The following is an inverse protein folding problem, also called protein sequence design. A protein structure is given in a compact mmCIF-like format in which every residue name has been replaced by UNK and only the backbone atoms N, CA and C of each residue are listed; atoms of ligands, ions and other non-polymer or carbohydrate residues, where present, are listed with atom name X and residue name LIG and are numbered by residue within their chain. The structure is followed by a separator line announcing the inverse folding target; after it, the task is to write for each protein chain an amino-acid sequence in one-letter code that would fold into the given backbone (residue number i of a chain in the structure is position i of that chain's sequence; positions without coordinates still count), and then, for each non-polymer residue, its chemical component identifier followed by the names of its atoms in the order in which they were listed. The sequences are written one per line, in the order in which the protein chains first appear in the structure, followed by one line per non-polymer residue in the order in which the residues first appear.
data_IF_330738639419
#
_entry.id   IF_330738639419
#
_cell.length_a   1.000
_cell.length_b   1.000
_cell.length_c   1.000
_cell.angle_alpha   90.00
_cell.angle_beta   90.00
_cell.angle_gamma   90.00
#
_symmetry.space_group_name_H-M   'P 1'
#
loop_
_entity.id
_entity.type
_entity.pdbx_description
1 polymer ?
#
# COMPACT_ATOMS: atom_id res chain seq x y z
N UNK A 1 -17.74 -18.52 1.89
CA UNK A 1 -17.61 -17.62 0.92
C UNK A 1 -17.06 -16.05 1.15
N UNK A 2 -15.88 -15.64 1.16
CA UNK A 2 -15.30 -14.85 1.61
C UNK A 2 -15.58 -13.46 0.37
N UNK A 3 -16.04 -12.32 0.51
CA UNK A 3 -16.29 -11.34 -0.18
C UNK A 3 -15.21 -10.59 -0.64
N UNK A 4 -14.32 -10.98 -1.46
CA UNK A 4 -13.25 -10.35 -2.12
C UNK A 4 -13.31 -9.83 -3.90
N UNK A 5 -14.36 -9.07 -4.00
CA UNK A 5 -14.78 -8.50 -5.28
C UNK A 5 -13.36 -8.01 -6.29
N UNK A 6 -12.26 -7.26 -5.57
CA UNK A 6 -11.55 -6.78 -6.32
C UNK A 6 -10.55 -7.65 -6.60
N UNK A 7 -9.78 -8.28 -5.99
CA UNK A 7 -9.26 -10.10 -5.98
C UNK A 7 -9.92 -10.92 -7.07
N UNK A 8 -11.73 -11.15 -6.66
CA UNK A 8 -11.68 -11.66 -7.88
C UNK A 8 -11.96 -10.92 -9.39
N UNK A 9 -12.17 -9.91 -9.50
CA UNK A 9 -11.72 -8.94 -10.65
C UNK A 9 -10.47 -9.21 -11.36
N UNK A 10 -9.74 -8.70 -10.54
CA UNK A 10 -8.16 -8.89 -11.33
C UNK A 10 -7.95 -10.36 -11.66
N UNK A 11 -8.64 -11.73 -11.17
CA UNK A 11 -8.12 -12.54 -11.85
C UNK A 11 -9.07 -13.07 -12.79
N UNK A 12 -10.58 -12.26 -13.01
CA UNK A 12 -11.20 -12.21 -14.22
C UNK A 12 -10.47 -11.40 -15.59
N UNK A 13 -9.64 -10.54 -15.18
CA UNK A 13 -8.89 -9.47 -16.00
C UNK A 13 -8.03 -10.39 -16.34
N UNK A 14 -6.93 -10.89 -15.62
CA UNK A 14 -6.10 -11.79 -15.73
C UNK A 14 -6.57 -12.90 -16.87
N UNK A 15 -7.25 -13.53 -16.68
CA UNK A 15 -7.91 -14.52 -17.62
C UNK A 15 -8.09 -14.45 -18.93
N UNK A 16 -8.74 -12.52 -19.08
CA UNK A 16 -9.17 -12.20 -20.31
C UNK A 16 -7.95 -11.57 -21.17
N UNK A 17 -6.61 -11.11 -20.72
CA UNK A 17 -5.60 -10.37 -21.08
C UNK A 17 -4.49 -11.52 -21.55
N UNK A 18 -4.43 -12.27 -20.35
CA UNK A 18 -3.08 -13.09 -20.06
C UNK A 18 -3.30 -14.88 -20.33
N UNK A 19 -4.75 -15.13 -20.30
CA UNK A 19 -5.14 -16.82 -20.21
C UNK A 19 -4.82 -17.38 -18.96
N UNK A 20 -4.82 -18.26 -18.83
CA UNK A 20 -5.16 -19.52 -17.51
C UNK A 20 -3.76 -20.00 -17.45
N UNK A 21 -2.66 -19.94 -17.89
CA UNK A 21 -1.75 -20.58 -17.60
C UNK A 21 -0.81 -19.67 -16.01
N UNK A 22 -0.17 -20.64 -15.15
CA UNK A 22 0.22 -20.84 -14.30
C UNK A 22 1.28 -19.47 -13.90
N UNK A 23 2.04 -19.44 -15.31
CA UNK A 23 2.87 -18.75 -15.45
C UNK A 23 2.05 -16.61 -15.68
N UNK A 24 1.12 -16.78 -16.07
CA UNK A 24 0.49 -15.35 -16.65
C UNK A 24 -0.06 -14.70 -14.86
N UNK A 25 -0.65 -15.77 -13.92
CA UNK A 25 -0.74 -15.62 -12.39
C UNK A 25 0.73 -15.00 -11.93
N UNK A 26 1.68 -15.49 -12.00
CA UNK A 26 3.14 -15.11 -11.64
C UNK A 26 3.11 -13.65 -11.29
N UNK A 27 3.69 -13.73 -12.99
CA UNK A 27 3.79 -12.26 -13.75
C UNK A 27 2.82 -11.23 -13.20
N UNK A 28 1.45 -11.30 -12.64
CA UNK A 28 0.72 -10.58 -12.10
C UNK A 28 1.00 -10.13 -10.92
N UNK A 29 1.54 -11.30 -10.18
CA UNK A 29 1.60 -11.03 -8.63
C UNK A 29 2.82 -10.37 -8.48
N UNK A 30 4.03 -10.87 -9.35
CA UNK A 30 5.32 -9.97 -9.36
C UNK A 30 5.23 -8.56 -9.53
N UNK A 31 4.41 -8.30 -10.83
CA UNK A 31 4.50 -7.05 -11.02
C UNK A 31 3.26 -6.19 -9.77
N UNK A 32 2.79 -6.63 -9.28
CA UNK A 32 2.11 -5.82 -8.30
C UNK A 32 2.96 -5.99 -6.80
N UNK A 33 3.92 -6.74 -6.60
CA UNK A 33 5.09 -6.97 -5.15
C UNK A 33 6.05 -5.62 -5.65
N UNK A 34 6.33 -6.06 -7.26
CA UNK A 34 7.69 -4.73 -7.19
C UNK A 34 6.53 -3.11 -7.42
N UNK A 35 5.43 -2.97 -7.23
CA UNK A 35 4.89 -2.21 -6.95
C UNK A 35 4.39 -1.44 -5.60
N UNK A 36 4.16 -2.46 -5.09
CA UNK A 36 3.71 -2.50 -3.63
C UNK A 36 5.47 -1.92 -2.88
N UNK A 37 6.25 -2.49 -2.88
CA UNK A 37 7.90 -2.26 -3.02
C UNK A 37 8.33 -0.65 -2.74
N UNK A 38 7.96 -0.60 -4.70
CA UNK A 38 8.05 0.95 -4.79
C UNK A 38 7.37 1.91 -4.06
N UNK A 39 5.81 1.83 -3.36
CA UNK A 39 5.43 2.40 -2.46
C UNK A 39 5.54 2.28 -1.29
N UNK A 40 6.05 1.12 -0.91
CA UNK A 40 6.95 1.12 0.85
C UNK A 40 7.76 2.07 0.90
N UNK A 41 8.75 2.00 -0.22
CA UNK A 41 10.17 3.01 -0.15
C UNK A 41 9.76 4.49 -0.46
N UNK A 42 8.64 5.14 -1.35
CA UNK A 42 8.17 6.00 -1.40
C UNK A 42 7.44 6.88 0.03
N UNK A 43 6.69 5.30 0.93
CA UNK A 43 6.33 6.09 2.29
C UNK A 43 7.70 6.03 3.27
N UNK A 44 8.17 5.21 3.23
CA UNK A 44 9.33 5.69 4.35
C UNK A 44 10.53 6.63 3.88
N UNK A 45 10.36 6.59 2.83
CA UNK A 45 11.45 8.06 1.98
C UNK A 45 10.63 9.53 2.71
N UNK A 46 9.26 9.59 2.67
CA UNK A 46 8.31 10.85 2.96
C UNK A 46 8.48 10.82 4.53
N UNK A 47 8.16 9.97 5.24
CA UNK A 47 7.94 9.67 6.57
C UNK A 47 9.08 9.87 7.54
N UNK A 48 10.08 9.31 7.18
CA UNK A 48 11.93 9.40 7.57
C UNK A 48 12.70 10.43 7.35
N UNK A 49 12.00 10.62 5.61
CA UNK A 49 13.28 11.83 4.88
C UNK A 49 14.61 11.19 5.04
N UNK A 50 15.15 9.53 5.17
CA UNK A 50 16.17 9.15 4.78
C UNK A 50 15.98 7.73 3.49
N UNK A 51 16.70 8.40 2.67
CA UNK A 51 17.04 7.59 1.46
C UNK A 51 17.63 5.54 2.03
N UNK A 52 18.21 5.84 2.74
CA UNK A 52 19.20 4.77 3.07
C UNK A 52 18.15 3.68 3.72
N UNK A 53 17.22 3.82 4.79
CA UNK A 53 15.84 3.48 5.20
C UNK A 53 15.36 3.47 4.42
N UNK A 54 14.75 4.30 3.19
CA UNK A 54 13.79 3.62 2.12
C UNK A 54 14.19 2.42 1.25
N UNK A 55 15.29 2.70 1.13
CA UNK A 55 16.14 1.55 0.16
C UNK A 55 16.06 0.40 0.71
N UNK A 56 16.59 0.29 2.19
CA UNK A 56 16.51 -0.86 2.93
C UNK A 56 15.29 -1.49 3.35
N UNK A 57 14.42 -0.92 3.89
CA UNK A 57 13.54 -1.41 3.70
C UNK A 57 12.79 -1.90 2.67
N UNK A 58 13.02 -1.25 1.79
CA UNK A 58 12.00 -1.88 0.07
C UNK A 58 13.35 -3.20 -0.16
N UNK A 59 14.52 -3.05 0.15
CA UNK A 59 15.15 -4.21 0.21
C UNK A 59 14.71 -5.66 1.11
N UNK A 60 14.76 -5.26 2.20
CA UNK A 60 14.05 -6.36 3.02
C UNK A 60 12.84 -6.58 3.31
N UNK A 61 11.69 -5.80 2.30
CA UNK A 61 10.21 -6.04 2.00
C UNK A 61 10.44 -7.26 1.31
N UNK A 62 10.96 -6.61 -0.24
CA UNK A 62 11.50 -7.61 -1.62
C UNK A 62 11.78 -8.85 -1.78
N UNK A 63 12.83 -9.17 -0.49
CA UNK A 63 13.57 -10.61 -0.12
C UNK A 63 12.78 -10.88 1.27
N UNK A 64 11.74 -11.18 1.99
CA UNK A 64 11.47 -11.37 2.77
C UNK A 64 11.11 -12.55 2.34
N UNK A 65 10.87 -13.73 3.14
CA UNK A 65 10.25 -15.83 2.68
C UNK A 65 8.78 -15.03 2.46
N UNK A 66 8.16 -14.50 3.44
CA UNK A 66 6.48 -14.28 3.84
C UNK A 66 6.18 -14.07 2.19
N UNK A 67 6.99 -12.64 1.14
CA UNK A 67 6.32 -12.23 0.50
C UNK A 67 6.56 -13.27 -0.71
N UNK A 68 7.49 -14.82 -0.78
CA UNK A 68 7.75 -15.40 -1.93
C UNK A 68 6.68 -17.05 -1.67
N UNK A 69 6.26 -16.70 -0.19
CA UNK A 69 5.13 -17.74 -0.55
C UNK A 69 3.29 -16.89 -1.23
N UNK A 70 3.32 -15.43 -1.49
CA UNK A 70 1.87 -14.95 -1.59
C UNK A 70 2.61 -14.30 -3.14
N UNK A 71 3.74 -14.53 -3.66
CA UNK A 71 4.49 -14.31 -4.91
C UNK A 71 4.37 -15.69 -5.70
N UNK A 72 4.67 -16.92 -5.17
CA UNK A 72 4.66 -18.22 -6.02
C UNK A 72 3.53 -18.53 -5.64
N UNK A 73 2.47 -18.07 -5.08
CA UNK A 73 0.79 -19.18 -4.78
C UNK A 73 0.29 -18.06 -5.70
N UNK A 74 -0.71 -18.44 -6.15
CA UNK A 74 -1.85 -17.83 -7.12
C UNK A 74 -3.11 -17.12 -5.89
N UNK A 75 -2.78 -17.62 -4.82
CA UNK A 75 -3.55 -17.16 -3.76
C UNK A 75 -3.40 -15.86 -3.27
N UNK A 76 -2.06 -15.73 -3.24
CA UNK A 76 -1.19 -14.68 -2.25
C UNK A 76 -2.17 -13.06 -3.23
N UNK A 77 -2.72 -12.83 -4.09
CA UNK A 77 -2.97 -11.52 -4.65
C UNK A 77 -3.86 -11.06 -4.08
N UNK A 78 -4.48 -11.75 -2.59
CA UNK A 78 -5.64 -10.55 -2.39
C UNK A 78 -4.65 -9.85 -1.07
N UNK A 79 -3.93 -10.39 -1.19
CA UNK A 79 -3.09 -9.81 0.11
C UNK A 79 -2.22 -8.54 -0.71
N UNK A 80 -1.18 -8.79 -1.64
CA UNK A 80 -0.69 -8.08 -2.60
C UNK A 80 -1.56 -6.93 -2.86
N UNK A 81 -3.05 -7.36 -3.62
CA UNK A 81 -3.70 -5.92 -3.72
C UNK A 81 -4.01 -5.23 -2.61
N UNK A 82 -4.25 -5.88 -1.29
CA UNK A 82 -4.46 -5.32 -0.03
C UNK A 82 -3.14 -4.17 0.44
N UNK A 83 -1.99 -5.07 0.43
CA UNK A 83 -0.77 -4.23 0.53
C UNK A 83 -0.33 -3.13 -0.29
N UNK A 84 -0.71 -3.08 -1.27
CA UNK A 84 -0.32 -2.07 -2.45
C UNK A 84 -1.63 -0.98 -2.32
N UNK A 85 -2.68 -1.34 -2.13
CA UNK A 85 -4.15 0.12 -1.98
C UNK A 85 -3.79 0.67 -0.71
N UNK A 86 -3.43 -0.15 0.42
CA UNK A 86 -3.19 0.42 1.86
C UNK A 86 -2.00 1.32 1.69
N UNK A 87 -0.63 1.11 1.10
CA UNK A 87 0.68 2.22 0.81
C UNK A 87 0.52 2.51 -0.02
N UNK A 88 -0.71 3.06 -1.02
CA UNK A 88 -1.20 3.82 -1.86
C UNK A 88 -2.25 5.01 -1.13
N UNK A 89 -2.69 4.82 -0.37
CA UNK A 89 -3.91 5.62 0.68
C UNK A 89 -3.10 6.24 1.53
N UNK A 90 -2.02 5.35 2.31
CA UNK A 90 -0.92 5.62 3.18
C UNK A 90 0.37 7.19 2.55
N UNK A 91 0.60 6.86 1.47
CA UNK A 91 1.15 7.75 0.23
C UNK A 91 0.84 9.16 0.16
N UNK A 92 -0.77 8.70 -0.23
CA UNK A 92 -1.64 10.06 -0.22
C UNK A 92 -1.48 11.04 0.72
N UNK A 93 -2.01 10.30 1.60
CA UNK A 93 -2.01 10.94 3.18
C UNK A 93 -0.79 11.91 3.39
N UNK A 94 0.41 11.19 3.90
CA UNK A 94 1.53 11.26 3.86
C UNK A 94 1.95 13.05 3.04
N UNK A 95 2.02 12.42 2.09
CA UNK A 95 2.28 13.76 0.75
C UNK A 95 1.09 14.89 1.26
N UNK A 96 0.25 14.75 1.69
CA UNK A 96 -0.73 15.99 1.22
C UNK A 96 -0.36 16.88 2.74
N UNK A 97 0.27 16.27 3.75
CA UNK A 97 0.54 16.31 4.69
C UNK A 97 2.00 17.73 4.77
N UNK A 98 2.82 16.94 3.73
CA UNK A 98 4.45 17.24 3.27
C UNK A 98 4.17 18.61 2.24
N UNK A 99 2.93 18.59 1.39
CA UNK A 99 2.77 19.89 0.68
C UNK A 99 1.78 20.79 1.09
N UNK A 100 0.85 20.52 1.90
CA UNK A 100 -0.09 21.68 2.40
C UNK A 100 -0.70 22.30 3.30
N UNK A 101 0.17 21.19 4.51
CA UNK A 101 0.23 21.25 5.67
C UNK A 101 -0.92 20.96 5.83
N UNK A 102 -1.07 20.68 7.98
CA UNK A 102 -1.99 20.56 8.77
C UNK A 102 -3.83 20.68 7.95
N UNK A 103 -4.55 20.69 7.97
CA UNK A 103 -5.75 20.82 7.60
C UNK A 103 -6.41 20.80 6.00
N UNK A 104 -5.62 20.59 5.10
CA UNK A 104 -5.80 20.85 3.77
C UNK A 104 -5.67 19.56 2.75
N UNK A 105 -6.99 19.21 3.21
CA UNK A 105 -6.48 17.21 2.97
C UNK A 105 -6.95 16.89 1.54
N UNK A 106 -6.65 17.73 0.20
CA UNK A 106 -6.77 17.52 -1.34
C UNK A 106 -6.78 16.38 -1.69
N UNK A 107 -6.09 15.09 -1.26
CA UNK A 107 -5.98 13.76 -1.49
C UNK A 107 -6.71 12.41 -0.10
N UNK A 108 -7.44 13.20 0.59
CA UNK A 108 -7.96 12.38 1.56
C UNK A 108 -9.07 11.36 0.71
N UNK A 109 -10.14 12.31 -0.68
CA UNK A 109 -10.78 11.43 -1.30
C UNK A 109 -10.02 10.42 -1.79
N UNK A 110 -8.67 10.60 -2.58
CA UNK A 110 -8.03 9.22 -3.18
C UNK A 110 -7.94 8.28 -2.33
N UNK A 111 -6.98 8.73 -0.92
CA UNK A 111 -6.93 7.80 0.05
C UNK A 111 -8.09 6.95 0.54
N UNK A 112 -9.17 7.49 0.63
CA UNK A 112 -10.27 6.64 1.14
C UNK A 112 -10.94 5.74 0.13
N UNK A 113 -10.35 6.25 -1.32
CA UNK A 113 -10.60 5.30 -2.14
C UNK A 113 -10.09 3.94 -2.45
N UNK A 114 -8.61 4.75 -2.33
CA UNK A 114 -7.53 3.42 -1.95
C UNK A 114 -7.95 2.40 -0.70
N UNK A 115 -8.40 3.01 0.58
CA UNK A 115 -8.79 2.26 1.38
C UNK A 115 -9.70 1.33 1.16
N UNK A 116 -10.50 1.79 0.85
CA UNK A 116 -12.04 1.00 0.36
C UNK A 116 -11.55 0.06 -0.49
N UNK A 117 -10.43 0.23 -1.71
CA UNK A 117 -9.64 -0.68 -2.79
C UNK A 117 -9.30 -2.04 -1.69
N UNK A 118 -8.40 -1.77 -0.63
CA UNK A 118 -7.53 -2.51 0.18
C UNK A 118 -8.88 -3.66 1.45
N UNK A 119 -9.74 -2.57 1.54
CA UNK A 119 -10.73 -3.69 2.04
C UNK A 119 -11.43 -4.50 0.96
N UNK A 120 -11.82 -4.54 0.06
CA UNK A 120 -12.47 -5.18 -1.01
C UNK A 120 -11.72 -6.10 -1.73
N UNK A 121 -10.61 -5.78 -0.92
CA UNK A 121 -9.14 -6.84 -1.60
C UNK A 121 -9.21 -7.64 -0.58
N UNK A 122 -8.91 -7.58 0.71
CA UNK A 122 -8.55 -8.47 1.93
C UNK A 122 -9.56 -7.85 3.17
N UNK A 123 -10.31 -8.62 4.17
CA UNK A 123 -10.88 -7.56 5.44
C UNK A 123 -9.66 -7.26 6.03
N UNK A 124 -8.58 -7.77 5.93
CA UNK A 124 -7.27 -7.25 6.80
C UNK A 124 -6.84 -5.92 6.70
N UNK A 125 -6.95 -5.69 5.42
CA UNK A 125 -7.22 -3.82 5.37
C UNK A 125 -7.46 -3.57 6.55
N UNK A 126 -8.40 -3.76 7.47
CA UNK A 126 -9.25 -2.48 8.73
C UNK A 126 -7.96 -1.78 9.48
N UNK A 127 -6.98 -2.58 9.62
CA UNK A 127 -5.86 -1.67 10.30
C UNK A 127 -5.19 -0.65 9.92
N UNK A 128 -5.76 -0.29 8.24
CA UNK A 128 -5.63 1.26 7.76
C UNK A 128 -5.66 2.56 8.63
N UNK A 129 -6.99 3.06 9.26
CA UNK A 129 -7.18 3.85 10.45
C UNK A 129 -6.20 3.94 11.38
N UNK A 130 -5.96 2.87 12.04
CA UNK A 130 -5.14 2.96 13.05
C UNK A 130 -3.53 3.25 12.48
N UNK A 131 -3.52 3.14 11.65
CA UNK A 131 -1.91 3.19 10.83
C UNK A 131 -1.57 4.55 10.30
N UNK A 132 -2.96 5.41 10.08
CA UNK A 132 -3.40 6.97 9.50
C UNK A 132 -3.51 7.53 10.62
N UNK A 133 -3.93 6.82 11.60
CA UNK A 133 -3.58 7.92 13.30
C UNK A 133 -2.36 7.60 13.83
N UNK A 134 -1.68 6.67 13.47
CA UNK A 134 0.04 6.24 13.92
C UNK A 134 0.58 7.67 13.04
N UNK A 135 0.52 7.50 11.87
CA UNK A 135 1.33 8.34 11.19
C UNK A 135 0.98 9.77 11.54
N UNK A 136 0.01 10.39 12.31
CA UNK A 136 -0.25 11.56 12.32
C UNK A 136 0.01 12.41 13.67
N UNK A 137 0.04 10.88 14.42
CA UNK A 137 0.56 10.98 15.98
C UNK A 137 2.32 11.33 16.15
N UNK A 138 2.83 10.38 15.09
CA UNK A 138 4.48 10.47 14.95
C UNK A 138 4.60 11.79 14.14
N UNK A 139 4.30 12.40 13.11
CA UNK A 139 3.99 13.73 12.51
C UNK A 139 3.93 14.86 13.43
N UNK A 140 2.69 14.97 14.29
CA UNK A 140 2.17 15.68 14.99
C UNK A 140 3.36 16.22 16.03
N UNK A 141 4.25 15.24 16.56
CA UNK A 141 5.65 15.17 17.44
C UNK A 141 6.48 15.79 17.07
N UNK A 142 6.99 15.15 15.84
CA UNK A 142 7.99 16.17 14.46
C UNK A 142 7.78 17.69 14.77
N UNK A 143 6.76 18.12 15.47
CA UNK A 143 6.59 19.68 14.53
C UNK A 143 7.19 20.87 15.91
N UNK A 144 7.89 21.54 15.93
CA UNK A 144 8.02 22.05 17.34
C UNK A 144 6.74 22.99 17.23
N UNK A 145 6.73 23.46 18.80
CA UNK A 145 5.27 23.77 19.28
C UNK A 145 5.45 25.28 18.97
N UNK A 146 5.60 25.56 17.47
CA UNK A 146 5.53 27.23 17.21
C UNK A 146 5.18 28.08 16.09
N UNK A 147 3.68 26.58 15.84
CA UNK A 147 3.43 27.00 14.34
C UNK A 147 1.98 26.61 14.58
N UNK A 148 1.07 26.68 15.98
CA UNK A 148 -0.19 26.96 16.09
C UNK A 148 -0.15 28.61 17.24
N UNK A 149 0.02 29.65 16.04
CA UNK A 149 -0.72 31.36 15.65
C UNK A 149 -0.86 31.71 14.82
#
# INVERSE_FOLDING_TARGET
NLYRPLTILSYRLNLRLLGQTPLSFRVVNIGLHALTCILLASFVQALLRDRTLAAVSALLFATHPIHTEAVTGIVGRAELLAALFLLLALNLHVRDYAVWGWGRERWLPLALVAFFAALLSKETAIVAPGLILLVDYIKARGQPAGRAL
#
